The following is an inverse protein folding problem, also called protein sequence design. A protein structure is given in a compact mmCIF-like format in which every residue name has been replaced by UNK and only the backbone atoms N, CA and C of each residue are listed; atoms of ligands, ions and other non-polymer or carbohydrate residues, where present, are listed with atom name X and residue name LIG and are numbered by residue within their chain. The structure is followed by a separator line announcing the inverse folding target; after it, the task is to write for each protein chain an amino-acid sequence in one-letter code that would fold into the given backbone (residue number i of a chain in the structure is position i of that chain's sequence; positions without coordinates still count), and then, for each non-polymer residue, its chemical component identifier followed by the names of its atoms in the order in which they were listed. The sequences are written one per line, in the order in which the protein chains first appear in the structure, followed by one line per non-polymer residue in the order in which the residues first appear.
data_IF_624744661931
#
_entry.id   IF_624744661931
#
_cell.length_a   1.000
_cell.length_b   1.000
_cell.length_c   1.000
_cell.angle_alpha   90.00
_cell.angle_beta   90.00
_cell.angle_gamma   90.00
#
_symmetry.space_group_name_H-M   'P 1'
#
loop_
_entity.id
_entity.type
_entity.pdbx_description
1 polymer ?
#
# COMPACT_ATOMS: atom_id res chain seq x y z
N UNK A 1 -23.87 -12.38 0.16
CA UNK A 1 -22.39 -11.94 -1.31
C UNK A 1 -22.27 -10.13 -0.70
N UNK A 2 -20.94 -10.13 -0.55
CA UNK A 2 -19.62 -10.97 -1.03
C UNK A 2 -18.63 -11.00 0.19
N UNK A 3 -17.96 -11.92 0.70
CA UNK A 3 -16.71 -12.29 1.48
C UNK A 3 -15.78 -11.04 1.32
N UNK A 4 -15.59 -10.24 1.75
CA UNK A 4 -14.29 -9.88 2.29
C UNK A 4 -13.02 -10.67 3.00
N UNK A 5 -12.62 -11.39 2.37
CA UNK A 5 -12.11 -12.16 2.91
C UNK A 5 -10.65 -11.86 2.12
N UNK A 6 -10.06 -10.78 2.59
CA UNK A 6 -8.57 -10.21 1.85
C UNK A 6 -8.00 -10.75 3.42
N UNK A 7 -7.83 -12.03 3.01
CA UNK A 7 -6.83 -12.57 4.02
C UNK A 7 -5.35 -12.45 3.70
N UNK A 8 -4.45 -12.08 4.77
CA UNK A 8 -3.36 -12.00 4.99
C UNK A 8 -2.14 -12.61 4.14
N UNK A 9 -2.48 -13.73 3.49
CA UNK A 9 -2.04 -14.06 2.61
C UNK A 9 -1.96 -13.42 0.97
N UNK A 10 -2.76 -13.28 0.77
CA UNK A 10 -2.72 -12.05 -0.59
C UNK A 10 -2.30 -10.73 -0.04
N UNK A 11 -2.28 -10.37 1.40
CA UNK A 11 -1.15 -9.27 1.21
C UNK A 11 0.58 -9.48 1.60
N UNK A 12 0.99 -10.49 2.20
CA UNK A 12 1.94 -11.17 1.91
C UNK A 12 2.72 -11.25 0.37
N UNK A 13 1.80 -11.68 -0.18
CA UNK A 13 2.03 -12.11 -1.57
C UNK A 13 2.35 -10.92 -1.92
N UNK A 14 1.24 -9.79 -2.10
CA UNK A 14 1.45 -9.00 -2.93
C UNK A 14 2.92 -7.67 -2.58
N UNK A 15 3.41 -7.86 -0.76
CA UNK A 15 4.47 -7.04 -0.27
C UNK A 15 5.59 -7.71 -1.03
N UNK A 16 5.53 -9.46 -1.00
CA UNK A 16 6.89 -10.08 -1.64
C UNK A 16 6.85 -9.30 -2.84
N UNK A 17 5.99 -9.68 -3.61
CA UNK A 17 6.20 -8.46 -5.21
C UNK A 17 6.61 -7.57 -5.00
N UNK A 18 6.41 -6.55 -4.16
CA UNK A 18 6.71 -5.27 -4.38
C UNK A 18 7.76 -5.27 -4.26
N UNK A 19 8.26 -6.65 -2.52
CA UNK A 19 9.94 -6.44 -2.42
C UNK A 19 11.01 -7.27 -3.37
N UNK A 20 10.53 -7.88 -4.36
CA UNK A 20 10.75 -8.69 -5.10
C UNK A 20 11.29 -7.60 -6.35
N UNK A 21 10.72 -6.41 -6.56
CA UNK A 21 10.63 -5.25 -7.43
C UNK A 21 10.24 -4.07 -7.12
N UNK A 22 11.09 -3.64 -6.08
CA UNK A 22 10.91 -2.32 -5.44
C UNK A 22 10.92 -1.12 -6.47
N UNK A 23 11.89 -1.24 -8.00
CA UNK A 23 11.91 -0.13 -8.85
C UNK A 23 10.73 0.11 -9.58
N UNK A 24 9.68 -0.50 -9.34
CA UNK A 24 8.14 -0.61 -9.88
C UNK A 24 7.59 0.39 -9.13
N UNK A 25 7.87 0.82 -7.73
CA UNK A 25 6.83 1.42 -6.62
C UNK A 25 7.32 2.48 -6.21
N UNK A 26 6.45 2.39 -5.53
CA UNK A 26 6.86 4.68 -5.01
C UNK A 26 5.51 4.62 -3.47
N UNK A 27 6.30 5.09 -2.52
CA UNK A 27 5.26 5.14 -1.26
C UNK A 27 5.01 6.39 -1.63
N UNK A 28 3.83 6.95 -1.07
CA UNK A 28 2.92 8.12 -1.50
C UNK A 28 3.36 8.39 0.11
N UNK A 29 3.89 9.79 0.63
CA UNK A 29 4.31 10.94 1.17
C UNK A 29 3.01 11.04 2.16
N UNK A 30 2.26 10.83 1.88
CA UNK A 30 0.97 11.66 2.24
C UNK A 30 -0.15 10.41 3.57
N UNK A 31 0.01 9.48 2.90
CA UNK A 31 -0.84 8.45 3.50
C UNK A 31 -0.14 6.53 3.58
N UNK A 32 1.60 7.14 3.21
CA UNK A 32 2.24 5.42 3.00
C UNK A 32 1.81 4.71 2.28
N UNK A 33 1.29 4.60 1.17
CA UNK A 33 0.49 3.87 0.57
C UNK A 33 1.40 3.36 -0.43
N UNK A 34 1.64 2.27 -0.43
CA UNK A 34 2.52 1.73 -1.45
C UNK A 34 1.76 2.18 -3.34
N UNK A 35 2.32 2.87 -4.28
CA UNK A 35 1.67 2.66 -5.63
C UNK A 35 2.27 2.76 -6.80
N UNK A 36 2.18 2.43 -7.78
CA UNK A 36 2.96 1.75 -9.00
C UNK A 36 3.62 3.39 -9.63
N UNK A 37 4.81 3.19 -9.99
CA UNK A 37 5.78 4.42 -10.26
C UNK A 37 4.72 5.07 -11.97
N UNK A 38 4.22 4.36 -12.34
CA UNK A 38 3.42 5.12 -13.25
C UNK A 38 1.77 5.87 -12.76
N UNK A 39 1.64 5.66 -11.58
CA UNK A 39 0.52 6.58 -10.34
C UNK A 39 1.07 8.21 -10.30
N UNK A 40 0.72 9.34 -11.09
CA UNK A 40 0.99 10.65 -11.08
C UNK A 40 0.39 11.02 -9.76
N UNK A 41 -0.58 10.53 -9.48
CA UNK A 41 -1.24 10.89 -7.92
C UNK A 41 -1.94 9.76 -6.79
N UNK A 42 -1.70 10.37 -5.82
CA UNK A 42 -2.03 8.82 -5.04
C UNK A 42 -3.74 8.77 -5.24
N UNK A 43 -4.05 7.58 -4.90
CA UNK A 43 -5.60 7.28 -5.29
C UNK A 43 -6.24 7.39 -3.72
N UNK A 44 -5.20 7.04 -2.43
CA UNK A 44 -5.87 7.41 -1.19
C UNK A 44 -5.93 8.61 -0.94
N UNK A 45 -5.12 9.48 -1.32
CA UNK A 45 -5.33 11.00 -0.34
C UNK A 45 -5.52 11.81 -1.70
N UNK A 46 -4.93 11.73 -2.50
CA UNK A 46 -4.70 12.54 -3.49
C UNK A 46 -3.26 13.10 -3.55
N UNK A 47 -2.69 13.29 -2.64
CA UNK A 47 -1.21 13.34 -3.00
C UNK A 47 -0.39 13.41 -3.90
N UNK A 48 0.21 14.36 -4.53
CA UNK A 48 1.08 13.82 -5.23
C UNK A 48 2.79 13.84 -5.23
N UNK A 49 3.06 13.61 -3.60
CA UNK A 49 4.61 13.89 -3.36
C UNK A 49 4.45 12.14 -3.24
N UNK A 50 5.62 11.70 -3.76
CA UNK A 50 6.00 10.47 -3.60
C UNK A 50 7.46 9.93 -3.31
N UNK A 51 7.93 9.09 -2.60
CA UNK A 51 8.95 8.61 -2.22
C UNK A 51 9.23 7.52 -3.19
N UNK A 52 10.02 7.64 -4.35
CA UNK A 52 10.96 6.89 -5.06
C UNK A 52 12.17 5.50 -4.17
N UNK A 53 12.37 6.22 -2.99
CA UNK A 53 13.43 5.55 -2.40
C UNK A 53 13.21 3.81 -2.39
N UNK A 54 13.69 2.89 -3.08
CA UNK A 54 13.95 1.26 -3.30
C UNK A 54 13.66 0.77 -1.66
N UNK A 55 14.60 1.84 -1.05
CA UNK A 55 15.02 0.91 0.88
C UNK A 55 13.81 1.59 1.52
N UNK A 56 13.16 2.35 1.06
CA UNK A 56 11.54 2.66 1.66
C UNK A 56 10.84 2.52 1.48
N UNK A 57 10.50 1.87 0.04
CA UNK A 57 9.28 0.64 -0.52
C UNK A 57 9.78 -0.72 0.41
N UNK A 58 10.53 -1.25 0.08
CA UNK A 58 10.88 -2.20 0.81
C UNK A 58 10.64 -2.64 2.28
N UNK A 59 11.19 -1.55 3.01
CA UNK A 59 10.60 -1.15 4.66
C UNK A 59 8.77 -1.09 4.67
N UNK A 60 8.52 -0.47 3.67
CA UNK A 60 7.26 -0.14 4.07
C UNK A 60 6.43 -1.13 3.75
N UNK A 61 6.65 -1.84 2.33
CA UNK A 61 6.01 -3.25 2.29
C UNK A 61 6.42 -4.20 3.11
N UNK A 62 7.10 -4.22 4.03
CA UNK A 62 7.33 -5.22 5.61
C UNK A 62 6.36 -4.87 6.31
N UNK A 63 6.38 -3.35 6.30
CA UNK A 63 5.23 -2.83 7.80
C UNK A 63 3.92 -2.89 6.99
N UNK A 64 3.67 -3.15 5.71
CA UNK A 64 2.45 -3.02 5.29
C UNK A 64 2.00 -5.23 5.67
N UNK A 65 2.85 -5.72 5.07
CA UNK A 65 3.08 -7.10 5.58
C UNK A 65 2.77 -7.34 7.17
N UNK A 66 2.93 -6.86 7.60
CA UNK A 66 2.62 -6.69 9.52
C UNK A 66 1.62 -6.19 10.26
N UNK A 67 0.71 -4.85 9.45
CA UNK A 67 0.24 -3.96 9.83
C UNK A 67 -1.28 -4.35 9.26
N UNK A 68 -2.26 -4.91 10.34
CA UNK A 68 -3.42 -5.16 9.74
C UNK A 68 -4.05 -3.97 9.70
N UNK A 69 -4.91 -3.99 8.81
CA UNK A 69 -5.47 -2.69 7.91
C UNK A 69 -6.06 -2.42 9.39
N UNK A 70 -6.01 -0.92 9.38
CA UNK A 70 -7.52 -0.47 10.30
C UNK A 70 -8.03 0.39 8.99
N UNK A 71 -8.99 -0.61 7.90
CA UNK A 71 -9.87 -0.45 7.53
C UNK A 71 -10.96 0.43 8.45
N UNK A 72 -10.96 1.43 8.57
CA UNK A 72 -11.91 2.35 8.54
C UNK A 72 -13.09 1.59 7.47
N UNK A 73 -14.20 1.19 8.22
CA UNK A 73 -15.37 0.61 7.44
C UNK A 73 -16.18 1.86 7.25
N UNK A 74 -16.69 1.67 6.38
CA UNK A 74 -17.74 3.25 5.36
C UNK A 74 -18.94 2.76 6.48
N UNK A 75 -19.18 2.42 7.41
CA UNK A 75 -20.43 2.16 8.43
C UNK A 75 -19.86 3.04 9.41
N UNK A 76 -18.86 4.03 9.60
CA UNK A 76 -18.46 5.15 10.31
C UNK A 76 -18.66 6.84 10.08
N UNK A 77 -19.90 6.92 9.26
CA UNK A 77 -20.02 8.40 8.89
C UNK A 77 -21.70 8.08 8.75
N UNK A 78 -22.26 8.13 9.87
CA UNK A 78 -23.20 8.82 10.20
C UNK A 78 -23.66 10.19 10.69
#
# INVERSE_FOLDING_TARGET
MPTHADSFEDRAKSAAKIIKSPANYKICQGCDSIVLMKAHTCPNCASYRFEESMAAVIRQARLLARRERRSVVPADLE
#
